data_IF_366427219110
#
_entry.id   IF_366427219110
#
_cell.length_a   1.000
_cell.length_b   1.000
_cell.length_c   1.000
_cell.angle_alpha   90.00
_cell.angle_beta   90.00
_cell.angle_gamma   90.00
#
_symmetry.space_group_name_H-M   'P 1'
#
loop_
_entity.id
_entity.type
_entity.pdbx_description
1 polymer ?
#
# COMPACT_ATOMS: atom_id res chain seq x y z
N UNK A 1 13.29 4.67 0.44
CA UNK A 1 12.08 3.46 0.35
C UNK A 1 10.92 3.98 -0.19
N UNK A 2 10.32 2.86 -1.13
CA UNK A 2 9.49 2.66 -2.24
C UNK A 2 8.28 2.47 -1.65
N UNK A 3 7.50 3.04 -2.41
CA UNK A 3 6.01 2.99 -2.15
C UNK A 3 5.38 3.18 -3.07
N UNK A 4 4.41 1.60 -3.72
CA UNK A 4 3.67 1.70 -4.99
C UNK A 4 2.49 2.41 -5.22
N UNK A 5 2.06 3.11 -5.77
CA UNK A 5 2.93 3.15 -7.24
C UNK A 5 4.05 4.32 -7.43
N UNK A 6 4.27 5.16 -6.36
CA UNK A 6 5.39 6.41 -6.85
C UNK A 6 6.32 6.13 -6.36
N UNK A 7 7.38 5.14 -6.19
CA UNK A 7 8.01 4.84 -5.81
C UNK A 7 9.00 5.38 -4.45
N UNK A 8 10.40 5.72 -4.87
CA UNK A 8 11.18 6.62 -3.60
C UNK A 8 10.40 7.68 -3.05
N UNK A 9 10.15 7.82 -2.31
CA UNK A 9 9.22 8.68 -1.49
C UNK A 9 10.35 9.91 -0.87
N UNK A 10 9.74 11.13 -0.68
CA UNK A 10 10.31 12.05 -0.27
C UNK A 10 9.79 12.83 1.39
N UNK A 11 10.31 13.43 1.90
CA UNK A 11 10.03 13.69 3.60
C UNK A 11 8.71 14.45 3.51
N UNK A 12 8.70 15.80 2.60
CA UNK A 12 7.96 16.75 2.76
C UNK A 12 6.47 16.75 1.47
N UNK A 13 6.36 15.95 0.47
CA UNK A 13 5.97 16.07 -0.76
C UNK A 13 5.47 15.17 -0.74
N UNK A 14 3.75 14.98 -0.97
CA UNK A 14 2.72 13.86 -1.11
C UNK A 14 2.93 13.11 -2.50
N UNK A 15 4.14 12.89 -3.32
CA UNK A 15 4.41 12.12 -4.14
C UNK A 15 5.68 11.96 -4.05
N UNK A 16 6.54 10.73 -5.18
CA UNK A 16 7.48 10.07 -5.08
C UNK A 16 8.30 10.34 -6.26
N UNK A 17 9.52 9.87 -6.29
CA UNK A 17 10.03 9.64 -7.95
C UNK A 17 10.50 7.94 -8.08
N UNK A 18 10.25 7.77 -9.53
CA UNK A 18 11.10 6.48 -10.08
C UNK A 18 12.19 7.05 -11.29
N UNK A 19 12.98 6.55 -11.29
CA UNK A 19 14.31 6.92 -12.00
C UNK A 19 14.08 8.47 -12.31
N UNK A 20 14.00 9.45 -11.05
CA UNK A 20 13.80 10.67 -11.09
C UNK A 20 12.29 11.41 -11.76
N UNK A 21 11.56 10.91 -12.45
CA UNK A 21 10.49 11.16 -12.93
C UNK A 21 9.58 10.91 -11.77
N UNK A 22 8.85 12.34 -11.47
CA UNK A 22 8.03 12.55 -10.21
C UNK A 22 6.38 11.88 -10.09
N UNK A 23 6.11 10.99 -9.60
CA UNK A 23 4.54 10.81 -9.41
C UNK A 23 3.98 10.83 -8.00
N UNK A 24 2.57 11.15 -8.57
CA UNK A 24 1.36 11.29 -7.48
C UNK A 24 0.87 9.99 -7.20
N UNK A 25 0.50 9.90 -5.65
CA UNK A 25 -0.41 8.75 -5.36
C UNK A 25 -1.64 8.87 -5.79
N UNK A 26 -2.27 7.62 -6.36
CA UNK A 26 -3.44 7.66 -6.21
C UNK A 26 -4.00 5.91 -5.84
N UNK A 27 -4.75 5.52 -5.55
CA UNK A 27 -5.39 4.23 -5.30
C UNK A 27 -5.98 3.64 -6.10
N UNK A 28 -6.21 2.57 -6.47
CA UNK A 28 -7.08 1.70 -7.03
C UNK A 28 -8.75 1.89 -7.00
N UNK A 29 -9.09 2.51 -8.26
CA UNK A 29 -10.17 3.11 -8.46
C UNK A 29 -11.49 2.26 -9.05
N UNK A 30 -11.18 0.52 -9.03
CA UNK A 30 -12.27 -0.69 -8.83
C UNK A 30 -12.39 -1.01 -7.75
N UNK A 31 -11.37 -1.48 -7.51
CA UNK A 31 -11.42 -2.48 -6.16
C UNK A 31 -10.06 -2.59 -5.35
N UNK A 32 -10.03 -2.33 -3.85
CA UNK A 32 -8.82 -3.27 -3.39
C UNK A 32 -9.60 -4.14 -2.23
N UNK A 33 -9.14 -5.23 -2.30
CA UNK A 33 -9.09 -6.15 -1.33
C UNK A 33 -7.46 -6.82 -0.35
N UNK A 34 -7.80 -7.10 0.55
CA UNK A 34 -7.05 -8.33 1.20
C UNK A 34 -7.48 -9.26 1.92
N UNK A 35 -6.60 -10.27 1.81
CA UNK A 35 -6.97 -12.08 2.61
C UNK A 35 -5.77 -12.64 2.88
N UNK A 36 -6.01 -13.18 3.80
CA UNK A 36 -4.82 -14.41 4.47
C UNK A 36 -4.65 -15.38 3.33
N UNK A 37 -3.89 -15.52 2.81
CA UNK A 37 -3.55 -16.95 1.86
C UNK A 37 -2.78 -17.92 2.93
N UNK A 38 -2.70 -19.37 2.88
CA UNK A 38 -2.37 -20.11 3.87
C UNK A 38 -1.14 -21.15 2.57
N UNK A 39 -0.39 -21.10 2.76
CA UNK A 39 0.41 -22.19 1.30
C UNK A 39 0.31 -23.43 1.96
N UNK A 40 -0.09 -24.15 1.50
CA UNK A 40 0.07 -25.98 2.02
C UNK A 40 1.21 -26.43 1.16
N UNK A 41 2.43 -26.36 2.24
CA UNK A 41 3.54 -27.48 1.36
C UNK A 41 2.72 -28.69 1.82
N UNK A 42 2.74 -29.41 0.59
CA UNK A 42 2.28 -30.46 0.15
C UNK A 42 4.01 -31.35 0.15
N UNK A 43 4.55 -32.17 0.92
CA UNK A 43 5.31 -32.97 0.72
C UNK A 43 5.35 -34.73 0.57
N UNK A 44 5.14 -34.98 -0.42
CA UNK A 44 4.94 -36.43 -1.34
C UNK A 44 4.84 -37.42 -0.14
N UNK A 45 4.85 -37.23 1.18
CA UNK A 45 4.85 -38.95 2.13
C UNK A 45 3.83 -38.99 2.97
N UNK A 46 3.09 -40.30 2.55
CA UNK A 46 2.03 -41.10 2.71
C UNK A 46 1.47 -40.62 4.46
N UNK A 47 2.27 -39.99 5.15
CA UNK A 47 2.04 -39.68 7.02
C UNK A 47 1.08 -38.21 7.04
N UNK A 48 1.21 -37.11 6.23
CA UNK A 48 1.28 -35.86 6.28
C UNK A 48 -0.44 -35.73 6.76
N UNK A 49 -1.21 -36.10 6.70
CA UNK A 49 -3.16 -35.68 6.83
C UNK A 49 -2.92 -35.04 7.92
N UNK A 50 -2.64 -35.71 8.83
CA UNK A 50 -2.66 -35.44 10.64
C UNK A 50 -1.29 -34.39 10.91
N UNK A 51 -0.76 -34.10 9.94
CA UNK A 51 0.70 -33.14 10.58
C UNK A 51 0.16 -31.30 9.82
N UNK A 52 0.02 -31.55 8.51
CA UNK A 52 -0.09 -30.17 7.83
C UNK A 52 -1.32 -29.67 8.29
N UNK A 53 -1.72 -29.45 9.68
CA UNK A 53 -2.33 -28.67 10.30
C UNK A 53 -1.76 -27.89 11.51
N UNK A 54 -0.35 -28.36 11.88
CA UNK A 54 0.57 -26.95 12.18
C UNK A 54 0.68 -25.84 11.62
N UNK A 55 -0.96 -24.86 11.61
CA UNK A 55 -0.96 -23.60 10.69
C UNK A 55 0.23 -23.07 10.39
N UNK A 56 0.98 -23.13 9.12
CA UNK A 56 2.16 -22.17 8.82
C UNK A 56 0.68 -20.93 8.96
N UNK A 57 1.53 -19.97 9.59
CA UNK A 57 1.13 -18.64 9.74
C UNK A 57 0.49 -17.79 8.49
N UNK A 58 -0.18 -17.74 7.63
CA UNK A 58 -0.42 -16.87 6.45
C UNK A 58 0.07 -15.99 5.53
N UNK A 59 0.31 -15.72 4.51
CA UNK A 59 0.79 -14.54 4.00
C UNK A 59 -0.49 -13.67 3.34
N UNK A 60 -0.39 -11.97 3.64
CA UNK A 60 -1.23 -11.27 3.43
C UNK A 60 -1.00 -11.22 1.68
N UNK A 61 -2.45 -11.14 1.34
CA UNK A 61 -2.39 -10.92 -0.31
C UNK A 61 -2.99 -9.88 -0.22
N UNK A 62 -2.05 -8.75 -1.19
CA UNK A 62 -3.40 -7.02 -1.27
C UNK A 62 -3.53 -7.19 -3.19
N UNK A 63 -4.69 -7.20 -3.36
CA UNK A 63 -5.05 -6.77 -4.70
C UNK A 63 -6.02 -5.88 -5.30
N UNK A 64 -4.72 -5.34 -6.04
CA UNK A 64 -6.00 -3.98 -6.24
C UNK A 64 -6.23 -4.11 -7.95
N UNK A 65 -7.52 -3.60 -8.20
CA UNK A 65 -8.36 -3.74 -9.31
C UNK A 65 -8.51 -2.48 -9.87
N UNK A 66 -8.18 -2.28 -10.76
CA UNK A 66 -7.86 -0.51 -11.79
C UNK A 66 -9.19 -1.31 -13.20
N UNK A 67 -9.72 0.09 -13.11
CA UNK A 67 -11.48 0.17 -14.63
C UNK A 67 -11.02 1.83 -14.90
N UNK A 68 -10.70 1.55 -16.55
CA UNK A 68 -10.61 2.71 -17.45
C UNK A 68 -9.61 3.71 -16.61
N UNK A 69 -8.30 3.40 -16.35
CA UNK A 69 -7.57 4.57 -16.08
C UNK A 69 -7.06 5.03 -17.27
N UNK A 70 -6.23 5.98 -17.24
CA UNK A 70 -5.81 6.51 -17.73
C UNK A 70 -3.92 6.16 -18.44
N UNK A 71 -3.69 6.37 -19.73
CA UNK A 71 -2.56 5.75 -20.01
C UNK A 71 -1.60 6.31 -18.72
N UNK A 72 -1.58 8.01 -18.51
CA UNK A 72 -0.06 8.38 -17.66
C UNK A 72 -0.30 7.42 -16.47
N UNK A 73 -1.38 6.83 -15.52
CA UNK A 73 -1.69 6.13 -14.95
C UNK A 73 -1.07 4.73 -14.73
N UNK A 74 -1.49 4.17 -16.05
CA UNK A 74 -0.88 2.89 -16.43
C UNK A 74 0.34 2.78 -16.39
N UNK A 75 1.02 3.90 -17.28
CA UNK A 75 2.52 3.97 -17.08
C UNK A 75 3.16 4.35 -15.98
N UNK A 76 2.97 4.87 -14.87
CA UNK A 76 3.44 4.88 -13.63
C UNK A 76 3.22 3.49 -13.04
N UNK A 77 2.38 2.76 -13.21
CA UNK A 77 2.18 1.43 -12.78
C UNK A 77 3.40 0.74 -13.20
N UNK A 78 3.38 1.01 -14.82
CA UNK A 78 4.02 0.42 -15.85
C UNK A 78 6.02 -0.02 -14.87
N UNK A 79 6.07 1.82 -15.35
CA UNK A 79 7.12 2.17 -14.84
C UNK A 79 7.54 1.56 -13.30
N UNK A 80 7.10 1.67 -12.50
CA UNK A 80 7.15 0.65 -11.01
C UNK A 80 7.14 -0.77 -11.14
N UNK A 81 6.25 -1.60 -11.75
CA UNK A 81 6.97 -2.61 -12.11
C UNK A 81 8.16 -3.04 -11.98
N UNK A 82 8.51 -2.61 -13.63
CA UNK A 82 9.81 -2.42 -14.19
C UNK A 82 10.78 -2.59 -13.90
N UNK A 83 11.07 -1.17 -12.61
CA UNK A 83 12.01 -1.23 -11.92
C UNK A 83 12.32 -2.15 -10.52
N UNK A 84 11.02 -2.26 -10.21
CA UNK A 84 10.74 -3.01 -8.86
C UNK A 84 11.31 -5.28 -9.15
N UNK A 85 10.17 -5.61 -10.34
CA UNK A 85 10.97 -7.03 -10.85
C UNK A 85 12.80 -7.26 -10.98
N UNK A 86 13.51 -5.75 -11.58
CA UNK A 86 14.48 -5.92 -11.79
C UNK A 86 15.64 -6.08 -10.24
N UNK A 87 15.04 -5.57 -9.39
CA UNK A 87 15.40 -5.75 -8.27
C UNK A 87 15.55 -6.60 -7.01
N UNK A 88 14.46 -7.74 -7.24
CA UNK A 88 13.48 -8.47 -6.10
C UNK A 88 13.32 -7.84 -4.75
N UNK A 89 13.69 -6.28 -4.83
CA UNK A 89 13.44 -5.70 -3.68
C UNK A 89 11.88 -5.38 -2.88
N UNK A 90 11.84 -5.56 -1.96
CA UNK A 90 10.56 -5.65 -1.21
C UNK A 90 10.02 -3.92 -1.54
N UNK A 91 9.04 -3.35 -0.97
CA UNK A 91 7.98 -2.47 -1.50
C UNK A 91 7.05 -2.68 -0.50
N UNK A 92 6.83 -0.99 -0.28
CA UNK A 92 5.35 -0.71 0.62
C UNK A 92 4.30 -0.54 -0.52
N UNK A 93 2.95 -1.45 0.23
CA UNK A 93 1.74 -1.44 -0.39
C UNK A 93 0.78 -0.57 0.83
N UNK A 94 0.04 -0.14 0.34
CA UNK A 94 -0.87 0.84 0.95
C UNK A 94 -2.32 -0.55 1.00
N UNK A 95 -2.74 -1.21 2.06
CA UNK A 95 -4.05 -1.69 1.90
C UNK A 95 -5.09 -0.95 2.17
N UNK A 96 -6.01 -0.17 1.13
CA UNK A 96 -6.75 0.81 0.25
C UNK A 96 -8.50 -0.03 0.84
N UNK A 97 -8.19 -1.35 1.57
CA UNK A 97 -9.61 -2.22 1.50
C UNK A 97 -9.34 -2.57 3.23
N UNK A 98 -8.56 -1.60 3.74
CA UNK A 98 -8.67 -1.25 5.32
C UNK A 98 -8.56 0.05 5.82
N UNK A 99 -9.04 0.74 5.13
CA UNK A 99 -9.19 2.16 5.34
C UNK A 99 -10.07 2.40 6.43
N UNK A 100 -9.43 2.89 8.12
CA UNK A 100 -9.71 3.35 8.75
C UNK A 100 -10.36 4.85 9.14
N UNK A 101 -11.72 5.59 9.22
CA UNK A 101 -11.61 6.94 9.70
C UNK A 101 -11.48 6.94 11.47
N UNK A 102 -10.17 7.84 11.45
CA UNK A 102 -9.87 7.74 13.19
C UNK A 102 -11.09 8.62 13.84
N UNK A 103 -11.34 8.71 14.85
CA UNK A 103 -12.12 9.72 16.03
C UNK A 103 -11.56 10.94 16.02
N UNK A 104 -10.23 10.56 16.26
CA UNK A 104 -9.34 11.70 16.30
C UNK A 104 -7.38 11.69 16.28
N UNK A 105 -7.00 12.67 15.32
CA UNK A 105 -5.88 12.30 15.24
C UNK A 105 -5.04 13.79 16.06
N UNK A 106 -3.93 13.19 17.10
CA UNK A 106 -3.44 14.41 17.91
C UNK A 106 -1.90 14.36 17.95
N UNK A 107 -1.07 15.78 18.10
CA UNK A 107 0.06 15.37 18.66
C UNK A 107 0.51 15.05 20.16
N UNK A 108 0.96 13.88 20.24
CA UNK A 108 1.52 13.69 21.62
C UNK A 108 3.05 13.66 21.60
N UNK A 109 3.79 14.69 21.98
CA UNK A 109 5.36 14.57 22.15
C UNK A 109 6.08 14.05 20.38
N UNK A 110 5.73 14.73 19.19
CA UNK A 110 6.07 14.51 18.29
C UNK A 110 5.61 13.22 17.30
N UNK A 111 5.12 12.31 17.71
CA UNK A 111 4.34 11.38 17.46
C UNK A 111 2.75 11.80 16.90
N UNK A 112 1.79 11.48 16.34
CA UNK A 112 0.58 11.43 16.33
C UNK A 112 0.03 10.17 16.57
N UNK A 113 -0.96 10.64 17.60
CA UNK A 113 -1.53 9.79 18.50
C UNK A 113 -2.91 9.63 17.82
N UNK A 114 -3.59 8.25 16.69
CA UNK A 114 -4.82 8.44 15.76
C UNK A 114 -5.17 7.54 16.91
N UNK A 115 -6.44 7.83 17.26
CA UNK A 115 -7.49 7.22 18.05
C UNK A 115 -8.57 6.01 16.74
N UNK A 116 -8.86 4.94 16.73
CA UNK A 116 -9.46 4.34 15.99
C UNK A 116 -10.11 2.96 16.70
N UNK A 117 -10.66 2.23 16.00
CA UNK A 117 -12.00 1.37 16.48
C UNK A 117 -11.22 -0.07 16.90
N UNK A 118 -10.53 -0.05 16.36
CA UNK A 118 -9.36 -1.18 15.87
C UNK A 118 -8.30 -1.30 15.55
N UNK A 119 -7.36 -2.10 16.20
CA UNK A 119 -5.58 -1.95 16.24
C UNK A 119 -5.29 -3.01 15.52
N UNK A 120 -5.98 -4.03 15.46
CA UNK A 120 -5.48 -5.39 15.31
C UNK A 120 -4.60 -5.49 13.65
N UNK A 121 -4.95 -4.97 12.49
CA UNK A 121 -3.83 -4.78 12.04
C UNK A 121 -2.47 -4.34 11.92
N UNK A 122 -2.30 -3.36 13.00
CA UNK A 122 -0.53 -2.89 13.20
C UNK A 122 -0.21 -3.36 14.45
N UNK A 123 0.82 -3.21 14.32
CA UNK A 123 2.32 -3.67 15.28
C UNK A 123 3.19 -2.83 15.12
N UNK A 124 4.07 -3.00 16.37
CA UNK A 124 5.22 -1.86 16.75
C UNK A 124 6.57 -3.14 16.36
N UNK A 125 6.10 -4.00 16.37
CA UNK A 125 7.30 -5.47 16.15
C UNK A 125 7.75 -5.49 14.16
N UNK A 126 8.89 -5.66 13.68
CA UNK A 126 9.24 -5.24 13.00
C UNK A 126 8.99 -6.68 11.93
N UNK A 127 8.64 -6.63 11.23
CA UNK A 127 8.30 -7.87 10.63
C UNK A 127 7.17 -8.91 10.51
N UNK A 128 5.98 -8.12 11.41
CA UNK A 128 4.76 -8.96 11.71
C UNK A 128 3.95 -7.21 11.21
N UNK A 129 2.83 -7.80 10.90
CA UNK A 129 1.82 -6.79 10.44
C UNK A 129 2.10 -5.64 9.53
N UNK A 130 1.22 -4.93 9.88
CA UNK A 130 1.56 -3.45 9.47
C UNK A 130 2.04 -3.02 10.29
N UNK A 131 3.77 -2.45 10.31
CA UNK A 131 4.65 -1.23 10.95
C UNK A 131 4.71 -0.31 11.17
N UNK A 132 3.99 0.25 9.58
CA UNK A 132 3.87 1.46 9.21
C UNK A 132 2.50 1.74 8.71
N UNK A 133 1.86 2.99 9.12
CA UNK A 133 0.68 3.59 8.79
C UNK A 133 0.51 4.78 7.80
N UNK A 134 -0.34 4.96 6.85
CA UNK A 134 -0.57 5.76 6.00
C UNK A 134 -1.60 6.83 6.27
N UNK A 135 -1.49 7.74 7.21
CA UNK A 135 -2.94 8.81 7.10
C UNK A 135 -2.67 9.29 5.70
N UNK A 136 -4.19 9.60 5.16
CA UNK A 136 -4.43 10.34 3.91
C UNK A 136 -5.75 10.99 3.42
N UNK A 137 -5.87 12.06 3.42
CA UNK A 137 -7.03 13.03 2.82
C UNK A 137 -7.64 12.83 1.56
N UNK A 138 -7.35 12.31 0.62
CA UNK A 138 -7.70 12.14 -0.63
C UNK A 138 -6.59 12.88 -2.02
N UNK A 139 -5.79 13.96 -1.17
CA UNK A 139 -4.94 14.31 -1.93
C UNK A 139 -3.62 14.67 -1.06
N UNK A 140 -2.96 14.74 0.11
CA UNK A 140 -2.03 14.74 0.60
C UNK A 140 -2.07 13.91 1.79
N UNK A 141 -0.84 12.85 2.12
CA UNK A 141 -0.93 11.76 3.06
C UNK A 141 0.55 11.77 3.76
N UNK A 142 0.32 11.71 4.86
CA UNK A 142 1.57 11.26 6.14
C UNK A 142 1.69 10.28 6.28
N UNK A 143 3.42 9.58 6.27
CA UNK A 143 3.18 8.23 6.81
C UNK A 143 4.46 7.97 7.58
N UNK A 144 4.69 7.16 8.69
CA UNK A 144 5.61 7.03 9.19
C UNK A 144 5.48 5.23 10.31
N UNK A 145 6.38 4.87 10.59
CA UNK A 145 6.51 3.60 11.54
C UNK A 145 5.29 4.10 12.78
N UNK A 146 4.48 2.99 12.95
CA UNK A 146 3.89 2.89 13.91
C UNK A 146 4.72 2.28 15.38
N UNK A 147 5.08 3.23 16.50
CA UNK A 147 5.79 3.18 18.02
C UNK A 147 5.13 2.31 18.86
N UNK A 148 3.62 3.07 18.73
CA UNK A 148 2.67 2.51 19.91
C UNK A 148 1.57 1.54 19.65
N UNK A 149 1.32 0.88 20.17
CA UNK A 149 -0.31 0.12 19.72
C UNK A 149 -1.16 0.11 21.10
N UNK A 150 -1.86 0.88 21.56
CA UNK A 150 -3.05 0.93 22.62
C UNK A 150 -4.17 -0.06 22.40
N UNK A 151 -4.27 -1.06 22.85
CA UNK A 151 -5.31 -2.45 22.54
C UNK A 151 -6.62 -1.57 22.33
N UNK A 152 -7.16 -1.89 21.04
CA UNK A 152 -8.62 -1.35 20.49
C UNK A 152 -8.95 -0.11 20.42
N UNK A 153 -7.82 1.27 20.90
CA UNK A 153 -8.27 2.36 20.75
C UNK A 153 -7.28 3.04 20.22
N UNK A 154 -6.16 2.87 20.16
CA UNK A 154 -5.22 4.03 19.06
C UNK A 154 -3.96 3.26 19.06
N UNK A 155 -3.64 4.05 17.66
CA UNK A 155 -1.77 3.90 17.54
C UNK A 155 -1.16 5.23 17.57
N UNK A 156 0.14 5.07 17.84
CA UNK A 156 1.32 6.24 18.10
C UNK A 156 2.09 6.06 16.59
N UNK A 157 2.16 6.86 15.62
CA UNK A 157 3.18 7.07 14.32
C UNK A 157 3.89 8.16 14.58
N UNK A 158 4.89 7.56 14.57
CA UNK A 158 6.27 8.51 14.42
C UNK A 158 6.13 9.60 12.86
N UNK A 159 6.09 10.49 12.98
CA UNK A 159 5.59 11.39 11.93
C UNK A 159 6.76 12.75 11.87
N UNK A 160 7.80 12.75 12.54
CA UNK A 160 8.61 13.68 13.37
C UNK A 160 10.14 13.15 12.49
N UNK A 161 10.56 11.84 13.33
CA UNK A 161 11.63 11.68 12.85
C UNK A 161 12.10 10.94 11.67
N UNK A 162 10.98 9.83 11.44
CA UNK A 162 11.15 9.20 10.25
C UNK A 162 9.65 8.95 9.14
N UNK A 163 9.12 9.88 9.32
CA UNK A 163 8.15 10.49 8.05
C UNK A 163 8.19 10.69 6.93
N UNK A 164 7.34 10.66 6.09
CA UNK A 164 7.19 10.99 4.93
C UNK A 164 6.18 11.88 4.38
N UNK A 165 5.53 12.50 3.36
CA UNK A 165 4.38 13.01 2.94
C UNK A 165 3.92 14.45 3.63
N UNK A 166 2.75 15.23 2.98
CA UNK A 166 2.56 16.64 3.50
C UNK A 166 1.91 16.91 3.70
N UNK A 167 1.04 16.05 4.08
CA UNK A 167 0.15 15.96 5.11
C UNK A 167 -0.46 16.90 6.47
N UNK A 168 -0.93 17.78 6.71
CA UNK A 168 -0.91 18.39 8.39
C UNK A 168 -1.69 17.97 9.18
N UNK A 169 -1.26 18.15 10.40
CA UNK A 169 -1.89 18.13 11.56
C UNK A 169 -3.55 17.99 11.74
N UNK A 170 -3.87 18.90 11.13
CA UNK A 170 -5.37 19.81 11.15
C UNK A 170 -5.98 19.12 10.20
N UNK A 171 -5.61 19.06 8.95
CA UNK A 171 -5.85 18.28 7.73
C UNK A 171 -6.49 16.58 8.49
N UNK A 172 -5.35 15.62 8.52
CA UNK A 172 -5.77 14.65 9.11
C UNK A 172 -6.34 14.84 10.55
N UNK A 173 -6.50 15.38 11.31
CA UNK A 173 -8.03 15.05 12.21
C UNK A 173 -9.18 15.45 11.86
N UNK A 174 -9.21 16.11 10.24
CA UNK A 174 -10.85 16.82 10.15
C UNK A 174 -10.90 15.61 8.84
N UNK A 175 -10.20 15.49 7.73
CA UNK A 175 -10.70 14.22 6.87
C UNK A 175 -9.10 13.21 6.90
N UNK A 176 -8.73 12.56 7.32
CA UNK A 176 -7.77 11.75 7.34
C UNK A 176 -8.76 10.39 7.97
N UNK A 177 -7.96 9.82 6.75
CA UNK A 177 -8.57 8.04 7.02
C UNK A 177 -6.96 7.04 7.36
N UNK A 178 -6.74 6.35 8.07
CA UNK A 178 -5.93 5.82 8.24
C UNK A 178 -5.78 4.13 7.63
N UNK A 179 -4.63 3.67 7.09
CA UNK A 179 -4.42 2.65 6.31
C UNK A 179 -3.33 2.11 6.67
N UNK A 180 -2.92 0.61 6.81
CA UNK A 180 -1.85 -0.23 7.15
C UNK A 180 -0.81 -0.14 5.94
N UNK A 181 0.50 -0.52 6.31
CA UNK A 181 1.27 -0.57 5.06
C UNK A 181 2.04 -1.74 5.18
N UNK A 182 1.98 -2.48 4.15
CA UNK A 182 2.92 -3.46 4.47
C UNK A 182 3.96 -3.50 3.68
N UNK A 183 5.18 -4.00 4.20
CA UNK A 183 6.41 -4.13 2.79
C UNK A 183 6.03 -5.82 1.72
N UNK A 184 6.05 -5.21 0.41
CA UNK A 184 5.24 -6.77 0.04
C UNK A 184 5.89 -6.69 -1.31
N UNK A 185 6.12 -8.22 -1.81
CA UNK A 185 6.74 -8.44 -3.10
C UNK A 185 5.43 -8.38 -4.26
N UNK A 186 5.66 -8.66 -5.47
CA UNK A 186 4.64 -8.72 -6.51
C UNK A 186 4.51 -10.29 -7.03
N UNK A 187 3.32 -10.40 -6.74
CA UNK A 187 2.82 -12.01 -7.67
C UNK A 187 3.81 -12.00 -9.09
N UNK A 188 4.50 -13.16 -9.10
CA UNK A 188 4.66 -13.31 -10.85
C UNK A 188 3.86 -12.64 -11.98
N UNK A 189 4.19 -12.23 -12.91
CA UNK A 189 3.40 -11.30 -14.24
C UNK A 189 2.51 -10.18 -13.83
N UNK A 190 3.09 -9.61 -13.00
CA UNK A 190 2.35 -8.58 -12.28
C UNK A 190 1.20 -7.69 -13.12
N UNK A 191 1.84 -7.59 -14.80
CA UNK A 191 1.27 -6.70 -15.37
C UNK A 191 -0.25 -7.64 -16.18
N UNK A 192 0.34 -8.92 -16.50
CA UNK A 192 -0.21 -10.19 -17.02
C UNK A 192 -1.69 -9.72 -17.74
N UNK A 193 -2.77 -9.02 -16.61
CA UNK A 193 -4.22 -9.29 -16.58
C UNK A 193 -4.48 -8.01 -17.53
N UNK A 194 -3.64 -6.92 -17.28
CA UNK A 194 -3.92 -5.05 -17.66
C UNK A 194 -3.87 -5.52 -19.23
N UNK A 195 -5.39 -4.98 -19.79
CA UNK A 195 -6.03 -4.80 -20.95
C UNK A 195 -6.10 -3.86 -21.31
N UNK A 196 -6.43 -2.84 -22.64
CA UNK A 196 -6.85 -2.22 -23.64
C UNK A 196 -8.27 -2.26 -23.40
N UNK A 197 -8.74 -0.88 -23.13
CA UNK A 197 -10.19 -0.25 -23.33
C UNK A 197 -10.03 1.02 -24.33
N UNK A 198 -10.95 2.06 -24.00
CA UNK A 198 -11.39 3.11 -24.84
C UNK A 198 -9.76 3.87 -25.21
N UNK A 199 -10.34 4.46 -26.43
CA UNK A 199 -8.82 5.48 -27.11
C UNK A 199 -9.30 6.57 -26.88
N UNK A 200 -8.76 7.49 -25.80
CA UNK A 200 -8.57 8.84 -25.50
C UNK A 200 -7.81 10.03 -26.48
N UNK A 201 -8.18 10.08 -27.93
CA UNK A 201 -7.80 11.32 -28.78
C UNK A 201 -7.29 12.70 -27.99
N UNK A 202 -6.80 12.63 -26.59
CA UNK A 202 -6.10 14.01 -26.33
C UNK A 202 -5.08 13.72 -26.79
N UNK A 203 -4.34 15.22 -26.80
CA UNK A 203 -2.80 15.31 -27.16
C UNK A 203 -1.90 14.52 -25.31
N UNK A 204 -1.24 13.94 -25.66
CA UNK A 204 -0.44 13.10 -24.98
C UNK A 204 0.43 14.25 -24.23
N UNK A 205 0.62 15.63 -24.74
CA UNK A 205 1.92 16.42 -24.75
C UNK A 205 1.30 17.23 -23.69
N UNK A 206 0.35 17.25 -23.09
CA UNK A 206 -0.49 18.21 -22.73
C UNK A 206 -0.92 18.02 -21.21
N UNK A 207 -1.29 16.89 -20.90
CA UNK A 207 -2.29 15.98 -19.75
C UNK A 207 -1.95 14.71 -19.85
N UNK A 208 -0.60 14.16 -20.45
CA UNK A 208 -0.33 12.59 -20.14
C UNK A 208 -1.98 11.59 -20.56
N UNK A 209 -3.16 11.63 -20.66
CA UNK A 209 -4.12 11.48 -20.65
C UNK A 209 -4.46 10.65 -21.95
N UNK A 210 -3.98 11.26 -23.35
CA UNK A 210 -4.39 10.42 -24.32
C UNK A 210 -3.40 8.89 -24.72
N UNK A 211 -4.36 8.32 -25.20
CA UNK A 211 -3.87 6.86 -25.37
C UNK A 211 -5.26 6.20 -25.29
N UNK A 212 -4.72 4.69 -25.31
CA UNK A 212 -6.02 4.03 -24.48
C UNK A 212 -6.13 3.85 -23.18
N UNK A 213 -7.48 3.49 -22.94
CA UNK A 213 -7.62 3.34 -21.11
C UNK A 213 -7.16 2.36 -20.85
N UNK A 214 -6.55 1.57 -19.31
CA UNK A 214 -6.17 0.47 -19.20
C UNK A 214 -7.28 -0.16 -17.78
N UNK A 215 -7.51 -1.21 -18.01
CA UNK A 215 -7.91 -2.10 -16.84
C UNK A 215 -7.33 -3.32 -16.25
N UNK A 216 -7.22 -3.40 -15.31
CA UNK A 216 -7.05 -4.98 -14.68
C UNK A 216 -6.80 -5.53 -13.10
N UNK A 217 -6.01 -6.05 -13.12
CA UNK A 217 -5.27 -6.10 -11.63
C UNK A 217 -4.05 -6.58 -11.27
N UNK A 218 -3.28 -6.37 -10.06
CA UNK A 218 -1.91 -6.71 -9.57
C UNK A 218 -2.45 -7.06 -8.14
N UNK A 219 -1.49 -7.85 -7.96
CA UNK A 219 -1.70 -8.99 -6.38
C UNK A 219 -0.38 -8.73 -5.74
N UNK A 220 -0.15 -8.33 -4.92
CA UNK A 220 1.05 -8.26 -3.82
C UNK A 220 1.51 -9.44 -2.64
N UNK A 221 2.41 -9.69 -2.44
CA UNK A 221 2.19 -10.73 -1.32
C UNK A 221 3.07 -10.22 -0.04
N UNK A 222 2.54 -10.05 0.87
CA UNK A 222 3.47 -9.69 2.33
C UNK A 222 4.82 -10.36 2.17
N UNK A 223 5.78 -10.03 2.35
CA UNK A 223 7.23 -10.42 3.00
C UNK A 223 7.01 -10.80 4.35
N UNK A 224 6.31 -10.91 4.88
CA UNK A 224 5.97 -11.20 6.06
C UNK A 224 4.72 -11.72 6.42
N UNK A 225 4.72 -13.38 6.79
CA UNK A 225 3.61 -13.64 8.20
C UNK A 225 2.65 -12.63 8.46
N UNK A 226 1.42 -12.79 8.51
CA UNK A 226 0.09 -12.37 8.91
C UNK A 226 -0.45 -13.07 10.24
#
# INVERSE_FOLDING_TARGET
MNIFPIGTIAASTSAGTIDSVSYNMFEPNSKAKSFEKHTILVSPYQMQIKLSRKKADPYLIVEYEYNNIFSREYRQIEHFVYKMEDALTPFYVVDWSKGITPSSVANSSGDWLVSITNTRLFSTVANQKANRALLWDGLNWKEGPVVTVTTNTSIAVDVDTSNYGGLSLATANTYGMVYPLYECYFSPDALSNFTTGAYIPESVSLSGDGGFVWGGNINFISKYKC
#
